data_IF_794950432953
#
_entry.id   IF_794950432953
#
_cell.length_a   1.000
_cell.length_b   1.000
_cell.length_c   1.000
_cell.angle_alpha   90.00
_cell.angle_beta   90.00
_cell.angle_gamma   90.00
#
_symmetry.space_group_name_H-M   'P 1'
#
loop_
_entity.id
_entity.type
_entity.pdbx_description
1 polymer ?
#
# COMPACT_ATOMS: atom_id res chain seq x y z
N UNK A 1 -5.01 -42.52 -16.76
CA UNK A 1 -4.91 -42.21 -14.89
C UNK A 1 -4.43 -40.97 -14.63
N UNK A 2 -4.18 -39.78 -16.06
CA UNK A 2 -3.54 -38.78 -16.54
C UNK A 2 -3.97 -37.73 -15.78
N UNK A 3 -5.89 -37.38 -16.09
CA UNK A 3 -6.35 -36.04 -16.07
C UNK A 3 -6.60 -35.72 -14.22
N UNK A 4 -6.83 -36.03 -13.39
CA UNK A 4 -6.86 -36.27 -12.31
C UNK A 4 -5.61 -35.29 -11.28
N UNK A 5 -4.55 -35.29 -11.51
CA UNK A 5 -3.76 -34.23 -11.03
C UNK A 5 -3.63 -33.08 -11.55
N UNK A 6 -3.93 -33.14 -12.56
CA UNK A 6 -3.96 -31.56 -13.53
C UNK A 6 -4.96 -30.44 -12.52
N UNK A 7 -6.01 -31.13 -12.19
CA UNK A 7 -7.17 -30.45 -11.28
C UNK A 7 -6.99 -30.34 -10.31
N UNK A 8 -5.83 -30.99 -9.50
CA UNK A 8 -5.58 -30.64 -7.94
C UNK A 8 -4.43 -29.70 -7.56
N UNK A 9 -3.48 -29.50 -8.78
CA UNK A 9 -2.61 -28.67 -8.85
C UNK A 9 -2.76 -26.72 -9.40
N UNK A 10 -4.27 -27.25 -9.88
CA UNK A 10 -4.92 -25.72 -10.36
C UNK A 10 -5.89 -24.97 -8.98
N UNK A 11 -6.45 -26.11 -8.56
CA UNK A 11 -6.96 -26.13 -6.84
C UNK A 11 -6.40 -25.25 -5.98
N UNK A 12 -4.93 -25.98 -6.04
CA UNK A 12 -3.90 -25.23 -4.72
C UNK A 12 -3.49 -24.46 -5.12
N UNK A 13 -3.53 -23.82 -6.41
CA UNK A 13 -2.94 -22.62 -7.02
C UNK A 13 -3.74 -21.29 -6.69
N UNK A 14 -5.03 -21.28 -6.82
CA UNK A 14 -5.97 -20.54 -6.54
C UNK A 14 -6.59 -20.30 -5.24
N UNK A 15 -5.79 -21.21 -4.34
CA UNK A 15 -6.30 -21.48 -2.76
C UNK A 15 -4.93 -20.27 -1.93
N UNK A 16 -3.81 -20.63 -2.80
CA UNK A 16 -2.56 -20.27 -2.36
C UNK A 16 -3.07 -18.56 -2.93
N UNK A 17 -3.46 -18.28 -3.76
CA UNK A 17 -3.29 -16.57 -4.53
C UNK A 17 -4.43 -15.78 -3.38
N UNK A 18 -5.56 -16.61 -3.13
CA UNK A 18 -6.51 -15.98 -2.40
C UNK A 18 -6.16 -15.74 -0.83
N UNK A 19 -5.72 -17.01 -0.16
CA UNK A 19 -4.85 -16.40 1.23
C UNK A 19 -4.06 -15.58 0.90
N UNK A 20 -3.04 -15.31 0.21
CA UNK A 20 -1.98 -14.23 -0.18
C UNK A 20 -2.31 -13.10 -0.67
N UNK A 21 -3.99 -12.91 -0.95
CA UNK A 21 -4.59 -11.18 -1.44
C UNK A 21 -5.07 -11.20 -0.19
N UNK A 22 -5.72 -12.06 0.59
CA UNK A 22 -6.17 -11.59 2.22
C UNK A 22 -5.44 -11.41 2.91
N UNK A 23 -4.30 -12.14 3.06
CA UNK A 23 -2.77 -11.54 4.00
C UNK A 23 -2.28 -10.09 3.55
N UNK A 24 -2.01 -9.67 2.71
CA UNK A 24 -1.75 -8.45 1.85
C UNK A 24 -2.92 -8.03 1.92
N UNK A 25 -4.14 -7.56 1.96
CA UNK A 25 -4.78 -6.70 2.42
C UNK A 25 -4.62 -6.72 4.22
N UNK A 26 -4.38 -7.31 5.03
CA UNK A 26 -4.27 -7.20 6.11
C UNK A 26 -3.35 -6.48 6.61
N UNK A 27 -2.40 -6.76 5.65
CA UNK A 27 -0.56 -6.17 5.74
C UNK A 27 -0.74 -4.67 5.69
N UNK A 28 -1.58 -4.31 4.62
CA UNK A 28 -2.10 -3.10 4.48
C UNK A 28 -2.91 -1.99 5.46
N UNK A 29 -3.73 -2.69 5.56
CA UNK A 29 -4.47 -2.30 7.03
C UNK A 29 -3.55 -1.87 8.23
N UNK A 30 -3.01 -3.05 8.10
CA UNK A 30 -2.01 -2.89 9.79
C UNK A 30 -1.41 -1.51 9.61
N UNK A 31 -0.43 -1.99 8.84
CA UNK A 31 0.49 -0.48 8.32
C UNK A 31 -0.11 1.07 8.33
N UNK A 32 -1.33 1.05 7.67
CA UNK A 32 -2.05 2.62 7.82
C UNK A 32 -2.08 2.68 9.34
N UNK A 33 -3.30 1.21 10.21
CA UNK A 33 -3.21 1.75 11.51
C UNK A 33 -1.51 2.19 12.31
N UNK A 34 -0.73 1.36 12.16
CA UNK A 34 0.52 1.80 12.52
C UNK A 34 0.80 2.74 12.58
N UNK A 35 0.68 3.54 11.58
CA UNK A 35 1.28 4.95 10.50
C UNK A 35 0.24 6.47 11.18
N UNK A 36 -0.81 5.68 11.61
CA UNK A 36 -2.01 6.84 12.66
C UNK A 36 -1.93 6.56 14.10
N UNK A 37 -1.33 5.55 14.34
CA UNK A 37 -0.19 5.24 15.98
C UNK A 37 0.69 5.83 15.93
N UNK A 38 1.16 6.11 14.81
CA UNK A 38 2.99 6.57 14.95
C UNK A 38 3.94 5.46 15.39
N UNK A 39 2.89 3.80 15.44
CA UNK A 39 3.78 2.58 15.79
C UNK A 39 5.10 2.55 14.80
N UNK A 40 6.36 2.93 15.42
CA UNK A 40 7.48 2.94 14.35
C UNK A 40 8.12 1.70 14.15
N UNK A 41 7.68 0.62 15.26
CA UNK A 41 8.16 -0.81 14.92
C UNK A 41 7.60 -1.09 13.76
N UNK A 42 6.09 -0.81 14.08
CA UNK A 42 5.17 -1.62 12.88
C UNK A 42 5.68 -1.31 11.48
N UNK A 43 5.44 -0.02 11.25
CA UNK A 43 5.87 1.00 10.10
C UNK A 43 6.83 0.00 9.17
N UNK A 44 8.51 0.52 10.49
CA UNK A 44 9.05 -0.28 10.24
C UNK A 44 9.45 -1.58 9.59
N UNK A 45 9.01 -2.52 10.09
CA UNK A 45 8.75 -3.95 9.73
C UNK A 45 7.57 -4.43 8.29
N UNK A 46 7.07 -2.89 8.04
CA UNK A 46 6.78 -3.22 6.13
C UNK A 46 7.12 -2.64 5.49
N UNK A 47 8.24 -1.82 6.00
CA UNK A 47 9.50 -1.46 4.73
C UNK A 47 10.18 -2.05 4.09
N UNK A 48 10.45 -1.90 2.89
CA UNK A 48 11.49 -3.22 1.98
C UNK A 48 12.97 -3.28 2.95
N UNK A 49 13.59 -4.39 2.39
CA UNK A 49 15.02 -4.08 3.18
C UNK A 49 15.93 -3.68 1.60
N UNK A 50 15.63 -3.94 0.72
CA UNK A 50 15.99 -3.16 -0.67
C UNK A 50 16.02 -1.45 -0.61
N UNK A 51 15.23 -0.98 -0.03
CA UNK A 51 14.74 0.07 -0.07
C UNK A 51 13.45 0.41 -0.79
N UNK A 52 12.80 2.08 -1.02
CA UNK A 52 11.97 1.62 -1.51
C UNK A 52 11.94 3.57 -3.14
N UNK A 53 10.77 2.94 -3.57
CA UNK A 53 10.86 4.16 -4.68
C UNK A 53 9.23 5.00 -3.77
N UNK A 54 9.02 6.00 -4.04
CA UNK A 54 7.88 7.56 -3.64
C UNK A 54 7.82 8.03 -4.55
N UNK A 55 6.60 8.45 -4.77
CA UNK A 55 6.44 9.26 -5.76
C UNK A 55 4.66 10.19 -5.35
N UNK A 56 4.52 11.21 -5.31
CA UNK A 56 3.75 12.31 -5.00
C UNK A 56 2.94 13.02 -6.58
N UNK A 57 1.88 13.55 -6.11
CA UNK A 57 1.07 14.43 -7.49
C UNK A 57 2.04 16.01 -6.91
N UNK A 58 2.54 16.35 -5.12
CA UNK A 58 2.79 17.50 -5.25
C UNK A 58 4.19 17.55 -5.73
N UNK A 59 5.37 16.12 -6.10
CA UNK A 59 6.63 16.42 -6.33
C UNK A 59 6.74 16.19 -8.30
N UNK A 60 7.85 16.69 -8.64
CA UNK A 60 8.10 16.67 -9.95
C UNK A 60 8.73 15.31 -10.74
N UNK A 61 9.86 14.26 -9.21
CA UNK A 61 10.52 13.64 -9.39
C UNK A 61 10.18 11.89 -8.43
N UNK A 62 10.79 11.37 -8.79
CA UNK A 62 10.41 9.76 -7.83
C UNK A 62 11.80 10.29 -6.98
N UNK A 63 11.34 10.04 -5.53
CA UNK A 63 12.20 9.46 -4.59
C UNK A 63 12.69 8.45 -4.66
N UNK A 64 14.14 7.68 -4.79
CA UNK A 64 14.76 6.75 -4.40
C UNK A 64 15.35 6.36 -2.81
N UNK A 65 14.05 5.97 -2.01
CA UNK A 65 14.85 6.01 -0.29
C UNK A 65 15.94 4.48 -0.23
N UNK A 66 17.06 4.59 0.62
CA UNK A 66 17.73 3.86 0.14
C UNK A 66 17.03 2.25 1.56
N UNK A 67 17.94 1.41 1.94
CA UNK A 67 17.45 0.43 2.58
C UNK A 67 17.28 1.37 4.14
N UNK A 68 15.78 0.72 4.43
CA UNK A 68 15.91 1.30 5.83
C UNK A 68 16.53 0.73 6.90
N UNK A 69 16.82 1.91 7.91
CA UNK A 69 17.27 1.33 9.41
C UNK A 69 15.72 2.08 10.44
N UNK A 70 16.30 1.69 11.55
CA UNK A 70 15.15 2.04 12.44
C UNK A 70 15.30 3.74 12.97
N UNK A 71 16.10 4.11 12.92
CA UNK A 71 16.36 5.81 13.32
C UNK A 71 16.00 6.31 12.11
N UNK A 72 15.72 6.02 10.42
CA UNK A 72 15.91 6.76 9.17
C UNK A 72 14.11 6.73 9.52
N UNK A 73 13.05 5.33 9.53
CA UNK A 73 11.85 5.31 9.36
C UNK A 73 11.14 6.33 10.92
N UNK A 74 12.06 6.13 11.99
CA UNK A 74 11.69 7.33 13.27
C UNK A 74 11.70 8.87 12.14
N UNK A 75 12.78 9.02 12.03
CA UNK A 75 12.81 10.19 11.41
C UNK A 75 12.09 11.08 10.15
N UNK A 76 11.97 9.87 9.26
CA UNK A 76 10.75 10.37 8.42
C UNK A 76 9.57 10.53 8.78
N UNK A 77 9.26 9.32 9.13
CA UNK A 77 7.44 9.60 9.41
C UNK A 77 6.88 10.35 10.73
N UNK A 78 7.92 10.39 11.56
CA UNK A 78 8.03 11.62 12.94
C UNK A 78 7.32 12.94 12.35
N UNK A 79 7.39 13.29 11.39
CA UNK A 79 7.67 14.73 10.61
C UNK A 79 5.71 14.52 10.25
N UNK A 80 4.79 13.93 10.44
CA UNK A 80 3.82 14.11 9.81
C UNK A 80 2.63 13.13 11.03
N UNK A 81 1.64 13.78 11.82
CA UNK A 81 0.55 12.70 11.84
C UNK A 81 -0.48 12.48 11.24
N UNK A 82 -0.80 11.36 10.84
CA UNK A 82 -1.62 11.06 10.14
C UNK A 82 -3.53 10.24 10.75
N UNK A 83 -4.07 10.55 10.21
CA UNK A 83 -5.18 9.88 10.73
C UNK A 83 -6.10 9.81 9.22
N UNK A 84 -6.42 8.63 8.44
CA UNK A 84 -6.07 8.75 7.40
C UNK A 84 -6.87 6.41 7.04
N UNK A 85 -8.00 6.86 6.03
CA UNK A 85 -8.13 5.03 6.22
C UNK A 85 -8.24 4.63 4.67
N UNK A 86 -7.74 3.73 4.36
CA UNK A 86 -7.89 3.51 3.19
C UNK A 86 -9.28 2.55 2.75
N UNK A 87 -9.49 2.66 1.62
CA UNK A 87 -10.73 2.13 1.12
C UNK A 87 -10.66 1.95 -0.46
N UNK A 88 -11.53 1.01 -0.45
CA UNK A 88 -12.03 0.14 -2.35
C UNK A 88 -10.70 -0.32 -2.39
N UNK A 89 -9.53 -1.08 -1.68
CA UNK A 89 -8.77 -1.89 -2.29
C UNK A 89 -9.31 -3.41 -2.82
N UNK A 90 -8.40 -2.83 -4.00
CA UNK A 90 -8.13 -3.73 -5.09
C UNK A 90 -6.52 -3.88 -5.04
N UNK A 91 -6.10 -5.47 -5.01
CA UNK A 91 -4.95 -6.10 -5.15
C UNK A 91 -4.65 -7.04 -6.47
N UNK A 92 -3.46 -6.87 -7.29
CA UNK A 92 -3.21 -7.60 -8.37
C UNK A 92 -2.16 -7.85 -8.35
N UNK A 93 -2.06 -9.81 -7.95
CA UNK A 93 -0.64 -10.14 -8.45
C UNK A 93 0.15 -10.14 -9.53
N UNK A 94 1.04 -9.38 -9.29
CA UNK A 94 2.04 -9.54 -10.93
C UNK A 94 2.75 -10.67 -11.22
N UNK A 95 3.46 -11.20 -10.18
CA UNK A 95 3.90 -11.99 -10.20
C UNK A 95 3.71 -13.18 -8.75
N UNK A 96 4.57 -13.98 -8.63
CA UNK A 96 4.78 -14.97 -7.60
C UNK A 96 4.91 -14.58 -5.96
N UNK A 97 5.79 -13.28 -6.20
CA UNK A 97 6.02 -12.65 -4.69
C UNK A 97 6.31 -11.45 -5.15
N UNK A 98 5.22 -10.63 -6.30
CA UNK A 98 4.99 -9.10 -5.97
C UNK A 98 3.78 -9.11 -6.44
N UNK A 99 3.29 -7.97 -5.97
CA UNK A 99 1.53 -7.71 -5.85
C UNK A 99 1.79 -5.84 -6.00
N UNK A 100 0.47 -5.86 -6.60
CA UNK A 100 0.19 -4.34 -6.89
C UNK A 100 -1.16 -4.35 -6.03
N UNK A 101 -1.45 -3.08 -5.23
CA UNK A 101 -2.39 -2.64 -4.76
C UNK A 101 -2.42 -1.11 -4.79
N UNK A 102 -4.12 -1.05 -5.36
CA UNK A 102 -4.95 0.19 -5.57
C UNK A 102 -5.93 0.30 -4.64
N UNK A 103 -5.84 2.04 -3.87
CA UNK A 103 -6.99 1.90 -3.38
C UNK A 103 -7.25 3.49 -2.91
N UNK A 104 -7.75 4.08 -2.57
CA UNK A 104 -8.20 5.52 -1.91
C UNK A 104 -7.66 5.56 -0.44
N UNK A 105 -7.10 6.98 -0.64
CA UNK A 105 -6.64 7.03 0.70
C UNK A 105 -7.46 8.77 1.46
N UNK A 106 -8.19 8.52 2.43
CA UNK A 106 -8.76 9.96 3.05
C UNK A 106 -8.81 9.72 4.46
N UNK A 107 -8.55 11.12 4.90
CA UNK A 107 -8.47 11.65 6.09
C UNK A 107 -7.79 13.09 6.41
N UNK A 108 -6.71 13.38 7.46
CA UNK A 108 -6.26 14.05 7.45
C UNK A 108 -4.93 13.78 7.96
N UNK A 109 -4.05 14.81 7.16
CA UNK A 109 -2.65 15.09 8.09
C UNK A 109 -2.32 16.29 8.51
N UNK A 110 -1.48 16.01 9.77
CA UNK A 110 -0.99 17.59 10.37
C UNK A 110 1.05 17.06 10.40
N UNK A 111 1.32 18.27 9.42
CA UNK A 111 2.64 18.17 9.45
C UNK A 111 3.39 19.42 10.44
N UNK A 112 4.96 18.83 10.98
CA UNK A 112 5.87 19.07 11.98
C UNK A 112 5.88 20.89 11.46
N UNK A 113 5.92 21.50 10.68
CA UNK A 113 5.54 22.76 10.14
C UNK A 113 4.58 23.84 10.61
N UNK A 114 3.26 22.94 11.26
CA UNK A 114 2.39 23.08 11.66
C UNK A 114 1.08 23.43 10.42
N UNK A 115 1.35 23.14 9.65
CA UNK A 115 0.51 23.17 8.57
C UNK A 115 -0.49 21.93 8.60
N UNK A 116 -1.93 21.93 8.58
CA UNK A 116 -3.05 20.55 8.64
C UNK A 116 -3.90 20.60 6.91
N UNK A 117 -4.22 19.20 6.75
CA UNK A 117 -4.72 19.08 5.80
C UNK A 117 -5.80 18.37 6.08
N UNK A 118 -7.13 18.77 7.10
CA UNK A 118 -8.05 18.21 7.12
C UNK A 118 -9.03 17.47 6.14
N UNK A 119 -9.11 17.18 4.62
CA UNK A 119 -9.60 16.69 3.86
C UNK A 119 -8.89 15.93 2.91
N UNK A 120 -8.12 15.49 3.14
CA UNK A 120 -6.67 15.05 2.50
C UNK A 120 -7.79 13.62 1.61
N UNK A 121 -7.45 13.70 0.71
CA UNK A 121 -7.42 12.42 -0.61
C UNK A 121 -6.94 11.53 -1.71
N UNK A 122 -6.51 11.07 -1.90
CA UNK A 122 -5.75 10.45 -2.49
C UNK A 122 -6.16 9.18 -3.16
N UNK A 123 -5.56 9.03 -4.47
CA UNK A 123 -5.28 7.73 -4.92
C UNK A 123 -4.01 7.09 -5.00
N UNK A 124 -4.10 5.88 -4.38
CA UNK A 124 -2.70 5.34 -3.57
C UNK A 124 -2.61 3.75 -4.75
N UNK A 125 -1.46 3.96 -5.31
CA UNK A 125 -0.73 3.22 -6.40
C UNK A 125 0.76 2.26 -5.36
N UNK A 126 0.72 0.56 -5.04
CA UNK A 126 1.78 0.77 -4.20
C UNK A 126 1.80 -1.01 -4.23
N UNK A 127 3.48 -1.17 -4.53
CA UNK A 127 4.11 -2.56 -4.99
C UNK A 127 4.60 -3.00 -3.50
N UNK A 128 4.04 -4.09 -3.21
CA UNK A 128 4.38 -5.18 -2.51
C UNK A 128 5.69 -6.18 -2.32
N UNK A 129 6.39 -6.36 -2.38
CA UNK A 129 6.97 -7.64 -2.35
C UNK A 129 7.09 -8.70 -1.17
N UNK A 130 6.74 -9.78 -1.55
CA UNK A 130 6.83 -10.86 -0.83
C UNK A 130 8.02 -11.53 0.11
N UNK A 131 8.83 -11.19 1.14
CA UNK A 131 10.01 -11.18 1.80
C UNK A 131 10.19 -11.46 3.02
N UNK A 132 10.83 -12.91 3.45
CA UNK A 132 10.84 -13.27 4.82
C UNK A 132 10.31 -13.78 5.24
N UNK A 133 8.69 -14.38 4.41
CA UNK A 133 7.57 -14.69 5.38
C UNK A 133 6.49 -13.75 5.48
N UNK A 134 6.74 -12.48 4.88
CA UNK A 134 5.64 -11.19 4.97
C UNK A 134 5.61 -10.25 3.77
N UNK A 135 4.52 -9.73 3.60
CA UNK A 135 4.74 -8.45 2.72
C UNK A 135 5.13 -6.94 2.96
N UNK A 136 6.35 -6.33 1.96
CA UNK A 136 6.88 -5.54 2.54
C UNK A 136 6.61 -4.45 1.35
N UNK A 137 6.82 -3.21 1.64
CA UNK A 137 6.44 -1.71 0.69
C UNK A 137 7.94 -1.68 0.61
N UNK A 138 7.06 -1.36 -1.01
CA UNK A 138 8.61 -1.05 -2.01
C UNK A 138 8.50 -0.05 -2.71
N UNK A 139 7.10 0.15 -3.13
CA UNK A 139 6.91 1.43 -4.23
C UNK A 139 6.04 1.98 -3.85
N UNK A 140 5.56 3.69 -3.41
CA UNK A 140 5.08 4.24 -3.18
C UNK A 140 4.16 5.29 -3.94
N UNK A 141 3.10 5.92 -4.66
CA UNK A 141 2.88 6.32 -5.19
C UNK A 141 1.30 7.01 -4.44
N UNK A 142 1.11 8.54 -4.69
CA UNK A 142 0.04 9.46 -4.00
C UNK A 142 -0.47 10.05 -5.00
N UNK A 143 -1.42 10.28 -5.41
CA UNK A 143 -1.93 10.86 -6.94
C UNK A 143 -2.86 11.81 -5.54
N UNK A 144 -2.91 13.12 -5.03
CA UNK A 144 -4.07 14.10 -4.25
C UNK A 144 -4.76 13.64 -5.08
N UNK A 145 -6.14 13.91 -4.62
CA UNK A 145 -7.31 14.42 -5.36
C UNK A 145 -7.65 15.63 -5.22
N UNK A 146 -8.06 16.49 -6.52
CA UNK A 146 -8.52 17.83 -6.97
C UNK A 146 -9.77 17.66 -5.64
N UNK A 147 -9.81 18.96 -5.14
CA UNK A 147 -11.63 19.21 -4.05
C UNK A 147 -12.55 19.17 -5.20
N UNK A 148 -12.73 19.66 -6.80
CA UNK A 148 -13.29 19.52 -7.41
C UNK A 148 -13.85 18.61 -7.91
N UNK A 149 -13.72 17.34 -8.20
CA UNK A 149 -13.61 15.91 -8.54
C UNK A 149 -14.57 15.61 -7.03
N UNK A 150 -15.99 16.09 -6.86
CA UNK A 150 -16.78 14.91 -6.53
C UNK A 150 -16.32 13.27 -6.69
N UNK A 151 -15.96 12.57 -6.15
CA UNK A 151 -15.83 10.86 -5.66
C UNK A 151 -16.93 10.49 -6.97
N UNK A 152 -16.35 10.83 -8.63
CA UNK A 152 -17.86 10.48 -9.34
C UNK A 152 -18.49 9.21 -9.11
N UNK A 153 -19.09 9.00 -9.08
CA UNK A 153 -19.79 7.38 -8.86
C UNK A 153 -18.57 6.64 -10.03
N UNK A 154 -17.94 5.94 -9.50
CA UNK A 154 -16.72 5.32 -10.17
C UNK A 154 -18.19 4.79 -11.28
N UNK A 155 -18.32 4.76 -12.35
CA UNK A 155 -19.14 3.99 -13.50
C UNK A 155 -18.29 2.47 -13.29
N UNK A 156 -18.62 1.61 -12.80
CA UNK A 156 -18.39 0.15 -12.63
C UNK A 156 -18.10 -0.30 -13.85
N UNK A 157 -17.38 -0.21 -14.95
CA UNK A 157 -17.15 -0.89 -16.54
C UNK A 157 -17.28 -1.90 -16.49
N UNK A 158 -18.37 -2.82 -16.70
CA UNK A 158 -18.87 -3.65 -16.74
C UNK A 158 -17.24 -4.63 -17.90
N UNK A 159 -16.98 -5.41 -16.76
CA UNK A 159 -15.44 -6.55 -17.22
C UNK A 159 -16.55 -7.22 -17.83
N UNK A 160 -17.39 -7.52 -19.21
CA UNK A 160 -17.17 -8.64 -20.06
C UNK A 160 -16.05 -9.60 -20.51
#
# INVERSE_FOLDING_TARGET
MIRSFLLIGLLSFNLSAENNEKALKQSLLKFWEARNAQDFETIFFYESKIGAITGSSSENYFYEDPPPNFDSVIDYYSRVESNVTPSNIRIIQLSEKVYLTLYYLAGSYKYSNGRVDDEYQARVSNIWLYEDGGFKLYYKNFNKLKKELKPMDIIAYPMD
#
